data_IF_157191317913
#
_entry.id   IF_157191317913
#
_cell.length_a   1.000
_cell.length_b   1.000
_cell.length_c   1.000
_cell.angle_alpha   90.00
_cell.angle_beta   90.00
_cell.angle_gamma   90.00
#
_symmetry.space_group_name_H-M   'P 1'
#
loop_
_entity.id
_entity.type
_entity.pdbx_description
1 polymer ?
#
# COMPACT_ATOMS: atom_id res chain seq x y z
N UNK A 1 -29.72 8.74 -13.21
CA UNK A 1 -29.75 8.91 -11.60
C UNK A 1 -30.41 8.29 -11.26
N UNK A 2 -30.12 8.00 -10.17
CA UNK A 2 -30.84 6.60 -9.34
C UNK A 2 -31.14 7.20 -8.16
N UNK A 3 -32.14 7.00 -7.77
CA UNK A 3 -33.19 7.47 -6.00
C UNK A 3 -33.16 5.84 -4.85
N UNK A 4 -32.39 5.47 -4.00
CA UNK A 4 -32.12 4.99 -3.19
C UNK A 4 -32.31 5.14 -1.94
N UNK A 5 -32.92 4.47 -1.04
CA UNK A 5 -33.05 4.47 0.52
C UNK A 5 -31.98 3.92 1.39
N UNK A 6 -31.15 4.37 1.98
CA UNK A 6 -29.78 3.98 2.54
C UNK A 6 -30.29 4.31 3.98
N UNK A 7 -30.36 3.16 5.44
CA UNK A 7 -30.46 4.12 6.62
C UNK A 7 -31.94 4.92 6.90
N UNK A 8 -32.56 4.98 6.31
CA UNK A 8 -34.14 5.54 6.05
C UNK A 8 -33.84 6.90 5.52
N UNK A 9 -32.46 7.40 4.84
CA UNK A 9 -32.05 8.43 4.03
C UNK A 9 -32.01 8.18 2.97
N UNK A 10 -32.42 9.15 2.29
CA UNK A 10 -32.81 9.02 0.35
C UNK A 10 -31.00 9.28 -0.41
N UNK A 11 -30.94 8.94 -1.46
CA UNK A 11 -29.65 8.97 -1.94
C UNK A 11 -30.22 9.30 -3.36
N UNK A 12 -29.60 10.43 -4.24
CA UNK A 12 -29.70 10.68 -5.63
C UNK A 12 -28.11 10.76 -6.21
N UNK A 13 -28.33 9.24 -6.79
CA UNK A 13 -26.42 9.23 -7.41
C UNK A 13 -26.43 8.84 -8.88
N UNK A 14 -25.71 9.53 -9.75
CA UNK A 14 -25.10 8.69 -11.20
C UNK A 14 -25.79 7.78 -11.65
N UNK A 15 -26.52 6.91 -12.61
CA UNK A 15 -26.67 5.72 -12.59
C UNK A 15 -24.77 4.99 -12.75
N UNK A 16 -25.32 3.55 -12.40
CA UNK A 16 -23.67 3.02 -12.31
C UNK A 16 -22.99 3.08 -11.35
N UNK A 17 -23.15 4.16 -10.07
CA UNK A 17 -22.53 4.40 -8.96
C UNK A 17 -22.87 2.74 -8.00
N UNK A 18 -21.68 2.66 -6.89
CA UNK A 18 -21.68 1.39 -6.10
C UNK A 18 -22.77 2.24 -4.98
N UNK A 19 -23.33 0.93 -4.30
CA UNK A 19 -24.26 1.21 -2.87
C UNK A 19 -23.10 1.91 -1.49
N UNK A 20 -21.94 1.86 -2.22
CA UNK A 20 -20.69 1.78 -1.27
C UNK A 20 -20.76 3.73 -1.41
N UNK A 21 -20.47 3.93 -2.89
CA UNK A 21 -20.23 5.31 -3.27
C UNK A 21 -21.47 6.09 -2.82
N UNK A 22 -23.03 5.88 -2.84
CA UNK A 22 -23.95 6.24 -2.66
C UNK A 22 -24.25 6.54 -1.03
N UNK A 23 -23.65 5.36 0.24
CA UNK A 23 -23.76 5.72 1.52
C UNK A 23 -22.41 6.56 1.90
N UNK A 24 -21.24 6.57 0.82
CA UNK A 24 -20.39 8.25 1.08
C UNK A 24 -21.12 9.24 0.89
N UNK A 25 -22.02 9.45 -0.36
CA UNK A 25 -22.87 11.03 -0.34
C UNK A 25 -23.59 11.72 0.47
N UNK A 26 -24.05 10.19 1.34
CA UNK A 26 -24.72 11.09 2.52
C UNK A 26 -24.03 10.95 3.96
N UNK A 27 -22.57 10.82 3.84
CA UNK A 27 -22.08 10.58 4.76
C UNK A 27 -21.86 9.48 5.96
N UNK A 28 -22.28 8.38 5.09
CA UNK A 28 -22.81 6.96 5.73
C UNK A 28 -21.31 6.30 5.58
N UNK A 29 -20.10 5.73 6.55
CA UNK A 29 -18.93 5.16 6.47
C UNK A 29 -19.26 3.75 6.15
N UNK A 30 -19.76 3.40 5.41
CA UNK A 30 -19.51 1.54 5.28
C UNK A 30 -17.56 1.24 5.31
N UNK A 31 -17.38 0.28 6.37
CA UNK A 31 -16.62 -0.43 6.31
C UNK A 31 -15.56 -0.92 5.24
N UNK A 32 -14.04 -0.92 4.80
CA UNK A 32 -14.09 -1.14 4.05
C UNK A 32 -12.14 -2.20 4.14
N UNK A 33 -12.29 -2.91 3.50
CA UNK A 33 -10.41 -3.26 3.59
C UNK A 33 -9.53 -3.82 2.53
N UNK A 34 -10.70 -4.33 1.58
CA UNK A 34 -9.72 -4.71 0.09
C UNK A 34 -10.01 -3.33 -0.85
N UNK A 35 -11.34 -2.77 -0.74
CA UNK A 35 -11.22 -1.84 -1.92
C UNK A 35 -10.35 -0.26 -1.86
N UNK A 36 -10.08 -0.14 -3.07
CA UNK A 36 -9.25 0.91 -3.62
C UNK A 36 -10.17 1.50 -4.50
N UNK A 37 -10.54 2.32 -4.13
CA UNK A 37 -11.38 3.01 -5.78
C UNK A 37 -10.73 3.31 -7.27
N UNK A 38 -11.61 2.74 -8.42
CA UNK A 38 -10.98 2.69 -9.55
C UNK A 38 -9.57 1.49 -9.85
N UNK A 39 -9.19 1.19 -8.64
CA UNK A 39 -7.94 -0.12 -8.80
C UNK A 39 -8.49 -1.02 -8.47
N UNK A 40 -8.85 -1.81 -7.13
CA UNK A 40 -9.18 -2.53 -6.86
C UNK A 40 -10.76 -3.07 -6.04
N UNK A 41 -11.45 -3.24 -6.85
CA UNK A 41 -13.02 -3.11 -6.37
C UNK A 41 -13.66 -4.70 -6.89
N UNK A 42 -12.93 -5.83 -6.13
CA UNK A 42 -13.29 -7.10 -6.15
C UNK A 42 -13.87 -7.77 -5.11
N UNK A 43 -14.45 -7.00 -4.33
CA UNK A 43 -15.32 -7.26 -2.99
C UNK A 43 -14.30 -8.80 -2.04
N UNK A 44 -13.09 -8.68 -1.91
CA UNK A 44 -12.37 -10.22 -1.79
C UNK A 44 -12.93 -10.18 -0.10
N UNK A 45 -12.76 -9.22 0.60
CA UNK A 45 -12.63 -9.23 2.21
C UNK A 45 -13.94 -9.12 2.52
N UNK A 46 -15.50 -9.19 2.04
CA UNK A 46 -16.39 -8.97 2.46
C UNK A 46 -16.76 -8.12 3.47
N UNK A 47 -15.96 -7.11 4.26
CA UNK A 47 -16.06 -6.33 5.16
C UNK A 47 -17.35 -4.79 4.39
N UNK A 48 -17.39 -5.09 3.34
CA UNK A 48 -18.60 -4.23 2.96
C UNK A 48 -19.78 -4.04 3.05
N UNK A 49 -20.30 -5.56 3.44
CA UNK A 49 -21.61 -5.98 3.05
C UNK A 49 -22.40 -5.60 3.59
N UNK A 50 -23.57 -5.47 3.23
CA UNK A 50 -24.59 -4.47 3.46
C UNK A 50 -26.49 -5.74 3.20
N UNK A 51 -26.94 -5.07 4.01
CA UNK A 51 -28.70 -5.65 3.76
C UNK A 51 -29.45 -4.95 2.79
N UNK A 52 -29.79 -6.02 2.00
CA UNK A 52 -30.76 -4.92 1.05
C UNK A 52 -32.27 -5.44 0.56
N UNK A 53 -33.31 -4.71 0.94
CA UNK A 53 -34.82 -5.45 1.15
C UNK A 53 -35.17 -5.90 0.39
N UNK A 54 -35.95 -7.67 0.22
CA UNK A 54 -36.19 -8.22 -0.24
C UNK A 54 -34.73 -9.38 -0.75
N UNK A 55 -33.35 -9.13 -0.73
CA UNK A 55 -32.61 -9.88 -1.30
C UNK A 55 -32.34 -10.73 0.04
N UNK A 56 -32.49 -12.20 -0.16
CA UNK A 56 -32.12 -13.06 0.86
C UNK A 56 -30.50 -13.59 1.50
N UNK A 57 -29.52 -13.08 0.39
CA UNK A 57 -28.45 -12.71 0.52
C UNK A 57 -27.36 -11.24 0.89
N UNK A 58 -26.84 -10.84 2.05
CA UNK A 58 -26.18 -10.02 2.34
C UNK A 58 -24.78 -9.56 1.24
N UNK A 59 -25.38 -8.41 0.25
CA UNK A 59 -23.90 -8.27 -0.90
C UNK A 59 -23.16 -7.17 -0.10
N UNK A 60 -21.68 -7.43 -1.25
CA UNK A 60 -20.71 -5.89 -0.85
C UNK A 60 -20.97 -4.94 -1.43
N UNK A 61 -21.25 -3.84 -0.78
CA UNK A 61 -21.48 -2.43 -1.43
C UNK A 61 -20.80 -1.93 -1.73
N UNK A 62 -18.79 -2.39 -1.71
CA UNK A 62 -18.15 -1.51 -3.23
C UNK A 62 -17.96 -2.58 -4.58
N UNK A 63 -19.10 -3.40 -5.21
CA UNK A 63 -19.10 -3.46 -6.20
C UNK A 63 -20.50 -3.49 -6.80
N UNK A 64 -21.69 -3.84 -5.52
CA UNK A 64 -22.83 -3.63 -5.90
C UNK A 64 -23.56 -2.78 -6.63
N UNK A 65 -23.98 -2.25 -7.89
CA UNK A 65 -24.33 -0.64 -8.24
C UNK A 65 -26.09 -0.95 -7.69
N UNK A 66 -26.15 0.99 -7.23
CA UNK A 66 -27.84 1.31 -6.87
C UNK A 66 -28.43 1.13 -7.95
N UNK A 67 -29.62 0.58 -7.28
CA UNK A 67 -30.86 0.61 -8.22
C UNK A 67 -31.86 1.72 -7.69
N UNK A 68 -32.75 1.69 -8.60
CA UNK A 68 -34.18 2.60 -8.58
C UNK A 68 -34.64 2.18 -7.12
N UNK A 69 -35.41 2.42 -6.26
CA UNK A 69 -36.28 2.38 -5.05
C UNK A 69 -35.20 1.04 -4.21
N UNK A 70 -34.35 0.93 -4.21
CA UNK A 70 -33.57 -0.02 -3.66
C UNK A 70 -33.16 0.23 -1.91
N UNK A 71 -33.82 0.07 -0.84
CA UNK A 71 -34.05 0.04 0.61
C UNK A 71 -32.78 -0.67 1.18
N UNK A 72 -31.80 0.07 1.44
CA UNK A 72 -30.38 -0.98 1.87
C UNK A 72 -29.85 -0.15 3.54
N UNK A 73 -29.65 -1.49 4.21
CA UNK A 73 -29.48 -1.40 5.54
C UNK A 73 -28.14 -1.91 5.92
N UNK A 74 -27.07 -0.45 6.29
CA UNK A 74 -25.77 -0.75 5.88
C UNK A 74 -25.62 -1.21 7.42
N UNK A 75 -26.27 -0.76 8.85
CA UNK A 75 -26.25 -1.36 9.97
C UNK A 75 -26.99 -2.74 10.84
N UNK A 76 -27.78 -3.78 9.63
CA UNK A 76 -28.29 -4.87 10.60
C UNK A 76 -27.77 -5.33 11.10
N UNK A 77 -28.49 -6.12 12.57
CA UNK A 77 -27.40 -7.20 12.78
C UNK A 77 -27.04 -8.05 12.16
N UNK A 78 -27.53 -8.78 10.64
CA UNK A 78 -26.83 -9.85 9.79
C UNK A 78 -26.20 -9.25 9.61
N UNK A 79 -25.52 -7.65 9.00
CA UNK A 79 -24.83 -7.40 8.13
C UNK A 79 -23.57 -7.09 9.11
N UNK A 80 -23.57 -6.32 10.94
CA UNK A 80 -22.84 -6.36 11.49
C UNK A 80 -22.15 -8.42 11.56
N UNK A 81 -22.89 -9.04 12.37
CA UNK A 81 -22.34 -10.55 11.99
C UNK A 81 -21.60 -10.86 11.56
N UNK A 82 -21.95 -10.73 9.62
CA UNK A 82 -21.27 -11.15 8.73
C UNK A 82 -19.72 -10.28 8.98
N UNK A 83 -19.90 -9.15 9.14
CA UNK A 83 -18.56 -8.37 9.55
C UNK A 83 -17.31 -8.59 10.06
N UNK A 84 -18.31 -8.99 11.74
CA UNK A 84 -17.31 -9.89 12.54
C UNK A 84 -16.67 -11.25 11.82
N UNK A 85 -17.68 -11.91 11.55
CA UNK A 85 -17.40 -13.91 11.54
C UNK A 85 -16.28 -12.97 10.53
N UNK A 86 -16.09 -12.15 9.44
CA UNK A 86 -15.02 -12.22 8.06
C UNK A 86 -14.15 -11.63 8.80
N UNK A 87 -14.22 -10.74 9.49
CA UNK A 87 -12.96 -10.25 10.20
C UNK A 87 -12.08 -11.41 10.92
N UNK A 88 -13.15 -11.47 11.62
CA UNK A 88 -12.39 -13.15 12.75
C UNK A 88 -11.57 -14.24 12.12
N UNK A 89 -11.89 -14.86 10.79
CA UNK A 89 -11.27 -15.14 9.87
C UNK A 89 -10.33 -14.85 9.31
N UNK A 90 -10.41 -13.29 9.02
CA UNK A 90 -8.93 -12.87 8.32
C UNK A 90 -8.22 -12.75 9.51
N UNK A 91 -8.66 -12.27 10.43
CA UNK A 91 -7.21 -12.78 11.96
C UNK A 91 -6.70 -13.53 12.25
N UNK A 92 -8.06 -14.97 12.02
CA UNK A 92 -6.86 -16.57 11.82
C UNK A 92 -5.90 -16.83 11.13
N UNK A 93 -5.72 -16.32 10.48
CA UNK A 93 -4.78 -16.00 9.19
C UNK A 93 -3.81 -15.25 9.28
N UNK A 94 -3.73 -14.18 10.02
CA UNK A 94 -3.17 -13.15 10.27
C UNK A 94 -1.92 -13.20 11.55
N UNK A 95 -0.59 -12.77 11.33
CA UNK A 95 0.25 -12.73 12.76
C UNK A 95 -0.23 -11.75 13.34
N UNK A 96 -0.49 -11.63 14.46
CA UNK A 96 -1.03 -10.77 15.58
C UNK A 96 -0.07 -9.92 15.84
N UNK A 97 1.71 -10.02 16.06
CA UNK A 97 2.04 -9.73 16.69
C UNK A 97 2.57 -7.84 15.89
N UNK A 98 1.55 -7.24 16.59
CA UNK A 98 1.37 -5.62 15.88
C UNK A 98 2.56 -4.62 16.95
N UNK A 99 3.16 -5.15 18.16
CA UNK A 99 3.57 -4.59 18.83
C UNK A 99 5.67 -4.08 17.71
N UNK A 100 6.02 -5.34 17.18
CA UNK A 100 7.02 -5.19 16.21
C UNK A 100 6.61 -5.10 14.76
N UNK A 101 6.03 -4.69 14.17
CA UNK A 101 4.81 -4.45 13.11
C UNK A 101 4.82 -3.17 12.17
N UNK A 102 5.97 -3.44 11.19
CA UNK A 102 5.95 -1.99 10.36
C UNK A 102 5.34 -0.99 10.00
N UNK A 103 3.46 -1.52 10.35
CA UNK A 103 2.43 -0.96 10.24
C UNK A 103 1.60 -0.66 11.73
N UNK A 104 2.17 -0.75 12.55
CA UNK A 104 2.23 -0.46 14.28
C UNK A 104 1.49 1.11 14.37
N UNK A 105 0.21 1.14 14.84
CA UNK A 105 -0.33 2.47 15.06
C UNK A 105 -1.07 2.66 14.01
N UNK A 106 -0.66 2.46 12.15
CA UNK A 106 -1.33 2.52 11.30
C UNK A 106 -1.27 1.38 9.98
N UNK A 107 -2.49 0.94 11.05
CA UNK A 107 -2.81 -0.62 10.11
C UNK A 107 -4.38 -0.56 10.06
N UNK A 108 -5.25 -0.60 9.06
CA UNK A 108 -6.72 -0.91 8.69
C UNK A 108 -6.89 -2.12 9.11
N UNK A 109 -6.53 -2.64 9.10
CA UNK A 109 -7.19 -4.32 10.38
C UNK A 109 -6.87 -4.15 11.53
N UNK A 110 -6.09 -3.52 12.23
CA UNK A 110 -5.87 -3.34 13.56
C UNK A 110 -6.94 -2.16 13.83
N UNK A 111 -7.36 -0.74 13.22
CA UNK A 111 -8.27 -0.08 13.40
C UNK A 111 -9.95 -0.97 13.61
N UNK A 112 -9.96 -1.60 12.24
CA UNK A 112 -11.48 -2.75 11.97
C UNK A 112 -11.43 -3.43 12.95
N UNK A 113 -10.88 -4.06 13.74
CA UNK A 113 -10.76 -4.96 14.77
C UNK A 113 -10.90 -4.50 16.24
N UNK A 114 -10.40 -2.95 16.30
CA UNK A 114 -10.79 -2.07 17.13
C UNK A 114 -12.64 -1.51 16.77
N UNK A 115 -12.45 -0.89 15.84
CA UNK A 115 -13.66 -0.33 15.89
C UNK A 115 -15.01 -1.48 15.43
N UNK A 116 -15.14 -2.79 15.55
CA UNK A 116 -15.64 -4.02 15.69
C UNK A 116 -15.40 -4.60 16.68
N UNK A 117 -15.23 -4.04 17.74
CA UNK A 117 -14.81 -4.59 19.20
C UNK A 117 -14.39 -6.34 19.15
N UNK A 118 -13.50 -6.58 18.75
CA UNK A 118 -13.01 -8.10 18.13
C UNK A 118 -12.16 -8.35 19.39
N UNK A 119 -11.91 -8.91 20.64
CA UNK A 119 -11.96 -8.77 21.73
C UNK A 119 -11.25 -10.28 21.62
N UNK A 120 -12.06 -11.33 20.83
CA UNK A 120 -11.76 -12.98 20.93
C UNK A 120 -11.97 -13.43 19.51
N UNK A 121 -11.19 -14.41 19.33
CA UNK A 121 -11.13 -15.23 18.11
C UNK A 121 -11.43 -16.66 17.94
N UNK A 122 -12.43 -17.26 17.86
CA UNK A 122 -13.01 -18.40 17.97
C UNK A 122 -12.42 -19.23 16.78
N UNK A 123 -11.39 -19.18 16.03
CA UNK A 123 -11.25 -19.47 14.43
C UNK A 123 -10.00 -19.92 14.85
N UNK A 124 -9.62 -21.45 14.67
CA UNK A 124 -8.13 -21.59 14.89
C UNK A 124 -7.03 -20.95 13.97
N UNK A 125 -6.01 -20.89 14.78
CA UNK A 125 -4.69 -20.02 13.80
C UNK A 125 -4.28 -21.29 12.57
N UNK A 126 -4.70 -20.74 11.58
CA UNK A 126 -3.14 -21.12 10.41
C UNK A 126 -2.72 -19.67 9.69
N UNK A 127 -1.83 -19.49 10.46
CA UNK A 127 -0.32 -18.51 10.41
C UNK A 127 0.24 -18.91 9.37
N UNK A 128 0.49 -18.53 7.74
CA UNK A 128 1.23 -19.40 7.10
C UNK A 128 2.71 -17.90 7.24
N UNK A 129 3.90 -18.64 6.68
CA UNK A 129 4.98 -17.71 6.41
C UNK A 129 6.09 -18.59 5.49
N UNK A 130 6.19 -18.07 4.59
CA UNK A 130 6.78 -18.78 3.43
C UNK A 130 8.45 -18.00 3.44
N UNK A 131 9.39 -18.03 3.03
CA UNK A 131 10.71 -17.98 3.34
C UNK A 131 10.72 -16.57 2.38
N UNK A 132 11.21 -15.57 2.38
CA UNK A 132 11.62 -14.32 1.79
C UNK A 132 13.16 -14.04 1.52
N UNK A 133 13.92 -13.96 0.29
CA UNK A 133 15.14 -13.03 0.44
C UNK A 133 15.35 -12.17 1.44
N UNK A 134 15.81 -12.51 2.38
CA UNK A 134 16.36 -11.33 3.43
C UNK A 134 17.20 -10.24 3.24
N UNK A 135 18.02 -10.56 2.20
CA UNK A 135 18.76 -9.15 1.19
C UNK A 135 17.65 -8.44 -0.22
N UNK A 136 16.84 -8.99 -0.21
CA UNK A 136 15.86 -8.43 -1.09
C UNK A 136 15.59 -6.75 -0.61
N UNK A 137 15.48 -6.14 -1.88
CA UNK A 137 15.23 -4.46 -1.42
C UNK A 137 13.49 -4.67 -0.49
N UNK A 138 12.78 -5.22 -1.24
CA UNK A 138 11.55 -5.31 -0.97
C UNK A 138 11.22 -6.82 -0.08
N UNK A 139 10.55 -6.46 1.01
CA UNK A 139 10.33 -7.82 2.13
C UNK A 139 9.29 -7.70 1.79
N UNK A 140 8.81 -9.16 1.55
CA UNK A 140 7.19 -9.67 1.81
C UNK A 140 7.01 -11.12 3.32
N UNK A 141 5.78 -10.42 4.18
CA UNK A 141 6.20 -11.37 4.99
C UNK A 141 4.59 -11.74 4.70
N UNK A 142 4.32 -12.73 4.26
CA UNK A 142 3.13 -13.76 3.70
C UNK A 142 1.90 -14.19 5.01
N UNK A 143 2.82 -14.03 6.55
CA UNK A 143 1.73 -14.15 7.70
C UNK A 143 1.18 -13.03 8.17
N UNK A 144 1.43 -11.71 7.38
CA UNK A 144 1.14 -10.68 7.82
C UNK A 144 -0.27 -10.12 6.64
N UNK A 145 -0.16 -11.03 5.45
CA UNK A 145 -1.16 -10.76 3.93
C UNK A 145 -2.32 -11.25 4.92
N UNK A 146 -3.84 -10.06 4.22
CA UNK A 146 -4.79 -10.36 4.49
C UNK A 146 -5.34 -11.08 2.97
N UNK A 147 -4.70 -10.96 1.91
CA UNK A 147 -5.64 -11.83 0.55
C UNK A 147 -5.93 -10.23 -0.38
N UNK A 148 -6.22 -9.05 0.27
CA UNK A 148 -7.09 -8.06 -0.62
C UNK A 148 -6.57 -7.81 -1.73
N UNK A 149 -5.61 -8.18 -2.48
CA UNK A 149 -5.07 -7.94 -3.96
C UNK A 149 -4.93 -6.70 -4.16
N UNK A 150 -4.67 -5.59 -3.24
CA UNK A 150 -4.61 -4.16 -3.56
C UNK A 150 -3.25 -4.08 -4.43
N UNK A 151 -1.72 -4.96 -4.29
CA UNK A 151 -0.75 -4.81 -4.52
C UNK A 151 -0.37 -5.36 -5.81
N UNK A 152 -1.62 -6.67 -6.51
CA UNK A 152 -1.98 -7.33 -7.57
C UNK A 152 -2.40 -6.04 -8.59
N UNK A 153 -3.42 -5.70 -7.94
CA UNK A 153 -4.39 -4.08 -8.81
C UNK A 153 -3.29 -2.85 -8.99
N UNK A 154 -2.75 -2.43 -8.21
CA UNK A 154 -2.06 -1.66 -8.54
C UNK A 154 -0.62 -1.69 -9.04
N UNK A 155 -0.27 -2.79 -9.11
CA UNK A 155 1.08 -3.15 -9.51
C UNK A 155 0.51 -3.49 -11.28
N UNK A 156 -0.43 -4.35 -11.83
CA UNK A 156 -0.54 -4.41 -13.07
C UNK A 156 -2.04 -3.04 -13.48
N UNK A 157 -2.56 -2.63 -13.34
CA UNK A 157 -3.23 -1.34 -13.68
C UNK A 157 -2.48 -0.01 -13.50
N UNK A 158 -2.41 0.23 -12.64
CA UNK A 158 -1.10 1.67 -12.11
C UNK A 158 0.25 1.45 -12.99
N UNK A 159 0.74 0.47 -12.31
CA UNK A 159 2.63 0.56 -12.51
C UNK A 159 2.74 -0.59 -14.12
N UNK A 160 1.66 -0.94 -14.68
CA UNK A 160 1.72 -1.88 -15.53
C UNK A 160 2.63 -3.06 -15.78
N UNK A 161 3.49 -3.55 -14.64
CA UNK A 161 4.44 -4.03 -14.52
C UNK A 161 3.61 -5.87 -14.02
N UNK A 162 2.99 -5.66 -13.42
CA UNK A 162 2.27 -7.36 -13.12
C UNK A 162 3.09 -8.14 -12.46
N UNK A 163 4.13 -7.98 -11.63
CA UNK A 163 5.08 -8.47 -11.03
C UNK A 163 4.29 -9.25 -9.95
N UNK A 164 3.10 -9.63 -9.28
CA UNK A 164 2.34 -9.92 -8.56
C UNK A 164 1.46 -10.57 -8.90
N UNK A 165 1.35 -11.84 -8.75
CA UNK A 165 0.05 -12.69 -8.77
C UNK A 165 -0.69 -13.28 -7.69
N UNK A 166 -1.75 -14.09 -8.08
CA UNK A 166 -2.76 -14.83 -6.90
C UNK A 166 -1.80 -16.23 -7.53
N UNK A 167 -1.46 -16.79 -5.68
CA UNK A 167 -1.12 -18.40 -5.52
C UNK A 167 -1.74 -18.79 -4.89
N UNK A 168 -2.10 -20.30 -5.47
CA UNK A 168 -2.51 -21.62 -5.19
C UNK A 168 -4.43 -21.27 -5.04
N UNK A 169 -5.25 -21.68 -4.29
CA UNK A 169 -6.21 -22.12 -4.48
C UNK A 169 -6.79 -22.28 -2.74
N UNK A 170 -8.77 -21.71 -2.37
CA UNK A 170 -8.97 -22.35 -1.21
C UNK A 170 -8.17 -21.44 0.14
N UNK A 171 -8.33 -22.11 0.92
CA UNK A 171 -7.80 -21.83 2.54
C UNK A 171 -5.57 -21.20 2.09
N UNK A 172 -5.62 -21.87 1.17
CA UNK A 172 -4.31 -21.68 0.63
C UNK A 172 -3.90 -20.83 -0.81
N UNK A 173 -4.72 -19.84 -0.84
CA UNK A 173 -4.85 -18.33 -1.30
C UNK A 173 -4.17 -17.70 -1.08
N UNK A 174 -2.52 -17.25 -1.55
CA UNK A 174 -1.64 -16.38 -1.25
C UNK A 174 -1.23 -15.42 -2.18
N UNK A 175 -0.68 -14.19 -2.16
CA UNK A 175 -0.18 -13.57 -2.91
C UNK A 175 1.43 -14.06 -2.93
N UNK A 176 2.14 -14.03 -4.40
CA UNK A 176 3.51 -13.97 -4.46
C UNK A 176 3.78 -13.76 -6.02
N UNK A 177 5.37 -13.62 -6.07
CA UNK A 177 5.63 -13.19 -7.89
C UNK A 177 4.85 -14.12 -9.03
N UNK A 178 4.47 -13.11 -10.03
CA UNK A 178 4.19 -13.97 -11.07
C UNK A 178 4.42 -15.20 -11.66
N UNK A 179 3.72 -16.16 -11.96
CA UNK A 179 4.54 -17.37 -12.87
C UNK A 179 5.28 -18.26 -11.37
N UNK A 180 5.60 -17.93 -10.40
CA UNK A 180 6.25 -18.72 -9.44
C UNK A 180 8.00 -18.59 -9.27
N UNK A 181 8.12 -17.30 -10.27
CA UNK A 181 9.49 -16.56 -10.45
C UNK A 181 9.82 -16.25 -8.91
N UNK A 182 11.72 -16.33 -9.04
CA UNK A 182 12.19 -15.20 -8.15
C UNK A 182 11.66 -14.12 -8.03
N UNK A 183 11.59 -13.27 -6.90
CA UNK A 183 11.80 -11.70 -6.90
C UNK A 183 12.69 -11.10 -7.72
N UNK A 184 13.74 -11.58 -7.57
CA UNK A 184 15.03 -11.21 -8.68
C UNK A 184 15.08 -11.30 -10.00
N UNK A 185 13.67 -12.14 -10.55
CA UNK A 185 13.87 -12.57 -11.71
C UNK A 185 12.71 -11.81 -12.56
N UNK A 186 12.07 -11.19 -11.56
CA UNK A 186 10.49 -10.32 -12.08
C UNK A 186 11.32 -8.72 -12.64
N UNK A 187 10.68 -8.76 -13.44
CA UNK A 187 10.75 -6.95 -13.68
C UNK A 187 10.26 -6.04 -12.69
N UNK A 188 10.72 -5.82 -11.53
CA UNK A 188 10.07 -5.05 -10.47
C UNK A 188 10.88 -3.49 -11.08
N UNK A 189 10.19 -2.70 -10.96
CA UNK A 189 11.00 -1.25 -11.16
C UNK A 189 11.17 -0.28 -9.77
N UNK A 190 10.87 -1.41 -8.53
CA UNK A 190 10.99 -1.09 -6.77
C UNK A 190 10.35 0.49 -6.33
N UNK A 191 9.31 0.65 -7.50
CA UNK A 191 8.74 1.40 -6.95
C UNK A 191 8.08 1.97 -5.89
N UNK A 192 7.95 1.27 -5.22
CA UNK A 192 7.24 1.33 -3.70
C UNK A 192 5.69 0.67 -3.58
N UNK A 193 4.52 1.53 -4.71
CA UNK A 193 3.18 1.07 -4.92
C UNK A 193 2.59 0.12 -4.08
N UNK A 194 2.96 -1.03 -4.20
CA UNK A 194 2.89 -2.10 -3.41
C UNK A 194 2.54 -2.12 -1.95
N UNK A 195 3.42 -1.18 -1.89
CA UNK A 195 4.04 -1.40 -0.17
C UNK A 195 3.13 -0.01 0.77
N UNK A 196 2.69 0.84 -0.11
CA UNK A 196 2.04 2.05 0.40
C UNK A 196 0.57 2.08 0.01
N UNK A 197 -0.15 0.58 -0.97
CA UNK A 197 -1.14 0.46 -0.85
C UNK A 197 -1.50 -1.14 0.08
N UNK A 198 -0.46 -1.82 1.05
CA UNK A 198 -0.61 -2.39 1.35
C UNK A 198 -1.35 -2.04 3.01
N UNK A 199 -2.60 -2.40 2.39
CA UNK A 199 -3.38 -2.05 4.21
C UNK A 199 -2.84 -2.69 5.73
N UNK A 200 -1.62 -3.61 5.61
CA UNK A 200 -1.06 -4.56 6.35
C UNK A 200 0.46 -4.04 6.83
N UNK A 201 1.06 -5.62 7.48
CA UNK A 201 2.32 -4.91 7.41
C UNK A 201 3.07 -6.21 5.96
N UNK A 202 2.32 -6.65 5.22
CA UNK A 202 2.49 -7.66 4.43
C UNK A 202 3.76 -7.29 3.29
N UNK A 203 3.95 -6.47 2.84
CA UNK A 203 4.98 -5.51 2.21
C UNK A 203 5.57 -4.54 2.85
N UNK A 204 6.96 -4.52 2.71
CA UNK A 204 7.88 -3.50 3.58
C UNK A 204 8.44 -3.07 2.74
N UNK A 205 9.83 -2.41 2.61
CA UNK A 205 11.16 -2.02 2.31
C UNK A 205 12.33 -2.63 3.44
N UNK A 206 12.99 -3.03 2.74
CA UNK A 206 14.47 -3.52 4.12
C UNK A 206 15.10 -2.59 4.61
N UNK A 207 14.95 -2.37 6.01
CA UNK A 207 15.73 -1.61 7.24
C UNK A 207 17.30 -2.14 7.14
N UNK A 208 17.53 -1.12 6.56
CA UNK A 208 19.16 -0.81 6.65
C UNK A 208 19.79 0.26 7.87
N UNK A 209 19.07 0.31 8.53
CA UNK A 209 19.20 1.52 9.55
C UNK A 209 20.91 1.04 10.40
N UNK A 210 20.56 -0.04 10.82
CA UNK A 210 21.04 -0.83 11.63
C UNK A 210 22.90 -1.04 10.96
N UNK A 211 23.19 -1.71 9.84
CA UNK A 211 24.18 -1.13 9.26
C UNK A 211 24.45 0.30 8.60
N UNK A 212 23.47 1.02 8.44
CA UNK A 212 24.14 2.57 8.29
C UNK A 212 24.67 2.99 10.32
N UNK A 213 24.06 2.51 11.02
CA UNK A 213 24.45 2.94 12.32
C UNK A 213 25.75 2.20 12.38
N UNK A 214 25.79 1.19 12.18
CA UNK A 214 27.28 0.89 12.69
C UNK A 214 28.62 1.74 11.85
N UNK A 215 28.54 1.47 10.27
CA UNK A 215 29.23 2.73 9.48
C UNK A 215 29.49 3.61 10.16
N UNK A 216 28.26 4.26 10.76
CA UNK A 216 28.48 6.06 11.69
C UNK A 216 29.49 5.57 12.57
N UNK A 217 29.58 4.39 13.59
CA UNK A 217 30.54 4.42 14.64
C UNK A 217 31.68 3.76 14.61
N UNK A 218 31.66 3.36 12.85
CA UNK A 218 33.22 3.17 12.87
C UNK A 218 33.86 4.14 12.38
N UNK A 219 34.99 4.96 13.19
CA UNK A 219 36.29 5.89 12.95
C UNK A 219 37.15 5.27 11.43
N UNK A 220 36.90 4.16 10.73
CA UNK A 220 37.85 3.63 9.72
C UNK A 220 36.34 4.36 8.55
N UNK A 221 35.80 3.83 8.80
CA UNK A 221 34.56 4.21 7.39
C UNK A 221 33.83 5.79 7.29
N UNK A 222 34.37 6.27 6.07
CA UNK A 222 33.89 7.90 5.08
C UNK A 222 32.88 7.16 4.64
N UNK A 223 31.71 7.80 5.75
CA UNK A 223 30.22 7.69 5.71
C UNK A 223 29.84 8.64 4.49
N UNK A 224 28.87 8.65 3.50
CA UNK A 224 28.43 9.32 2.38
C UNK A 224 27.39 9.27 1.93
N UNK A 225 26.22 10.48 2.54
CA UNK A 225 24.68 10.48 2.24
C UNK A 225 24.52 11.41 0.84
N UNK A 226 23.66 10.76 0.10
CA UNK A 226 22.82 11.72 -1.18
C UNK A 226 21.27 11.66 -0.72
N UNK A 227 20.82 12.61 -0.78
CA UNK A 227 19.20 12.31 -0.27
C UNK A 227 18.57 12.71 -1.59
N UNK A 228 17.61 11.48 -1.91
CA UNK A 228 16.39 11.38 -3.05
C UNK A 228 16.00 13.23 -2.61
N UNK A 229 15.48 13.40 -4.09
CA UNK A 229 14.00 14.59 -4.33
C UNK A 229 13.31 14.27 -3.40
N UNK A 230 12.59 13.18 -3.64
CA UNK A 230 11.27 12.48 -2.85
C UNK A 230 11.76 12.78 -1.20
N UNK A 231 12.52 11.95 -1.02
CA UNK A 231 12.80 12.04 0.73
C UNK A 231 12.78 14.05 1.19
N UNK A 232 13.85 14.87 0.40
CA UNK A 232 13.69 16.05 0.70
C UNK A 232 12.53 16.95 0.55
N UNK A 233 11.48 16.32 0.75
CA UNK A 233 10.01 16.83 0.33
C UNK A 233 8.97 16.52 1.80
N UNK A 234 9.63 15.32 1.92
CA UNK A 234 8.81 14.62 2.65
C UNK A 234 9.36 14.31 4.16
N UNK A 235 10.56 14.45 4.47
CA UNK A 235 11.68 14.31 5.79
C UNK A 235 11.20 14.51 6.89
N UNK A 236 10.30 15.95 6.66
CA UNK A 236 9.94 16.69 8.15
C UNK A 236 8.59 16.09 8.61
N UNK A 237 7.55 15.18 7.89
CA UNK A 237 6.48 15.45 8.40
C UNK A 237 5.42 14.64 9.14
N UNK A 238 7.00 13.38 9.71
CA UNK A 238 6.52 12.90 10.93
C UNK A 238 7.40 13.45 12.17
N UNK A 239 8.12 14.51 11.69
CA UNK A 239 8.56 15.49 12.91
C UNK A 239 7.91 16.73 13.65
N UNK A 240 6.65 16.56 13.21
CA UNK A 240 6.12 18.06 13.45
C UNK A 240 6.66 19.22 13.23
N UNK A 241 7.07 19.19 11.95
CA UNK A 241 8.12 20.87 11.46
C UNK A 241 7.25 21.36 10.33
N UNK A 242 6.81 22.00 9.80
CA UNK A 242 6.07 23.36 9.13
C UNK A 242 6.89 23.03 7.75
N UNK A 243 6.65 22.93 6.18
CA UNK A 243 6.67 23.01 5.65
C UNK A 243 8.18 24.11 5.25
N UNK A 244 7.76 25.25 5.88
CA UNK A 244 9.18 26.75 5.95
C UNK A 244 10.28 26.51 6.50
N UNK A 245 9.71 25.65 7.54
CA UNK A 245 10.85 24.75 8.70
C UNK A 245 11.99 23.87 8.18
N UNK A 246 11.19 23.08 6.99
CA UNK A 246 11.57 21.74 7.04
C UNK A 246 12.69 21.99 5.07
N UNK A 247 13.44 23.24 5.66
CA UNK A 247 14.78 23.24 4.58
C UNK A 247 15.51 22.46 4.55
N UNK A 248 16.32 22.48 3.25
CA UNK A 248 17.40 21.49 2.80
C UNK A 248 18.44 21.73 3.79
N UNK A 249 18.53 23.12 3.68
CA UNK A 249 20.05 23.19 4.79
C UNK A 249 19.74 22.58 6.11
N UNK A 250 18.56 22.41 6.83
CA UNK A 250 17.80 22.31 8.07
C UNK A 250 18.65 20.61 8.17
N UNK A 251 17.60 19.84 7.20
CA UNK A 251 18.08 18.47 6.73
C UNK A 251 19.44 18.11 6.85
N UNK A 252 20.19 18.83 5.82
CA UNK A 252 21.62 18.66 5.90
C UNK A 252 22.36 18.76 6.75
N UNK A 253 22.09 19.63 8.22
CA UNK A 253 22.45 20.06 9.42
C UNK A 253 22.01 18.53 10.33
N UNK A 254 21.01 18.56 9.98
CA UNK A 254 20.28 16.81 11.16
C UNK A 254 21.31 15.73 10.48
N UNK A 255 21.84 15.27 9.11
CA UNK A 255 22.33 14.59 8.91
C UNK A 255 24.11 14.27 9.28
N UNK A 256 24.31 15.75 8.77
CA UNK A 256 26.13 16.03 9.77
C UNK A 256 25.65 15.78 11.57
N UNK A 257 24.60 15.86 11.63
CA UNK A 257 24.84 15.51 13.30
C UNK A 257 24.20 14.53 13.76
N UNK A 258 23.80 13.79 13.12
CA UNK A 258 23.70 12.07 12.92
C UNK A 258 25.68 11.33 12.63
N UNK A 259 26.44 12.05 12.20
CA UNK A 259 28.01 11.79 12.20
C UNK A 259 28.48 11.33 10.64
N UNK A 260 27.39 11.75 9.74
CA UNK A 260 27.72 11.69 8.04
C UNK A 260 28.65 12.72 8.07
N UNK A 261 29.50 12.03 7.41
CA UNK A 261 31.38 12.77 7.23
C UNK A 261 30.78 13.93 5.76
N UNK A 262 30.14 13.36 4.42
CA UNK A 262 29.99 14.15 3.51
C UNK A 262 28.26 13.87 3.38
N UNK A 263 27.68 15.34 3.15
CA UNK A 263 26.02 15.17 2.76
C UNK A 263 25.95 16.21 1.18
N UNK A 264 25.21 14.86 -0.05
CA UNK A 264 25.57 15.82 -1.09
C UNK A 264 23.68 15.71 -0.98
N UNK A 265 23.43 16.96 -1.54
CA UNK A 265 21.80 17.15 -2.47
C UNK A 265 22.16 16.51 -4.11
N UNK A 266 20.76 15.60 -4.45
CA UNK A 266 21.12 14.88 -5.26
C UNK A 266 20.48 16.19 -6.77
N UNK A 267 19.91 17.38 -6.11
CA UNK A 267 20.00 18.27 -7.56
C UNK A 267 21.13 18.87 -8.06
N UNK A 268 22.12 18.76 -6.95
CA UNK A 268 23.50 19.12 -7.43
C UNK A 268 24.05 18.15 -8.38
N UNK A 269 23.72 16.81 -8.13
CA UNK A 269 24.32 15.95 -8.99
C UNK A 269 24.05 15.78 -10.12
N UNK A 270 22.46 15.86 -10.48
CA UNK A 270 22.06 16.27 -11.58
C UNK A 270 22.46 17.09 -12.21
N UNK A 271 22.64 18.64 -12.02
CA UNK A 271 22.72 19.57 -12.33
C UNK A 271 24.38 18.79 -12.93
N UNK A 272 25.43 18.54 -12.22
CA UNK A 272 26.92 17.56 -12.92
C UNK A 272 26.01 16.96 -13.89
N UNK A 273 25.12 16.22 -13.84
CA UNK A 273 24.96 14.76 -14.91
C UNK A 273 24.98 15.27 -16.10
N UNK A 274 23.71 16.56 -16.43
CA UNK A 274 23.31 17.23 -17.25
C UNK A 274 24.64 17.90 -17.70
N UNK A 275 25.50 18.50 -17.09
CA UNK A 275 27.01 19.23 -17.89
C UNK A 275 27.42 18.15 -18.50
N UNK A 276 27.82 16.37 -17.93
CA UNK A 276 28.19 15.89 -18.44
C UNK A 276 28.05 15.61 -19.98
N UNK A 277 26.84 14.74 -19.57
CA UNK A 277 25.99 13.97 -20.66
C UNK A 277 25.68 14.97 -21.93
N UNK A 278 25.20 16.29 -21.52
CA UNK A 278 24.76 17.50 -22.82
C UNK A 278 26.37 17.79 -22.97
N UNK A 279 27.28 17.84 -22.85
CA UNK A 279 28.87 18.06 -23.48
C UNK A 279 29.07 16.71 -24.03
N UNK A 280 29.15 15.18 -23.73
CA UNK A 280 28.81 13.98 -24.79
C UNK A 280 27.83 13.75 -25.48
N UNK A 281 26.71 14.50 -25.39
CA UNK A 281 25.89 14.97 -26.52
C UNK A 281 26.12 15.73 -27.39
N UNK A 282 26.65 16.69 -27.30
CA UNK A 282 26.90 18.28 -28.34
C UNK A 282 28.34 17.36 -29.00
N UNK A 283 29.01 16.82 -28.22
CA UNK A 283 30.23 16.04 -29.33
C UNK A 283 29.62 14.68 -30.40
N UNK A 284 29.29 14.37 -29.54
CA UNK A 284 28.62 13.06 -30.72
C UNK A 284 27.66 13.78 -31.61
N UNK A 285 26.81 14.72 -31.11
CA UNK A 285 25.75 15.05 -32.42
C UNK A 285 26.54 15.56 -33.20
N UNK A 286 27.51 16.77 -32.75
CA UNK A 286 28.48 17.27 -33.81
C UNK A 286 29.27 16.24 -34.79
N UNK A 287 29.54 15.55 -34.67
CA UNK A 287 30.60 14.38 -35.29
C UNK A 287 29.61 13.32 -36.05
N UNK A 288 28.14 13.11 -35.66
CA UNK A 288 27.02 12.75 -36.18
C UNK A 288 27.62 11.46 -35.79
N UNK A 289 27.61 10.97 -34.67
CA UNK A 289 27.69 10.24 -34.09
C UNK A 289 26.10 9.34 -33.83
N UNK A 290 26.49 7.71 -33.01
CA UNK A 290 25.11 7.34 -32.93
C UNK A 290 24.95 8.06 -31.46
N UNK A 291 23.43 8.76 -31.12
CA UNK A 291 23.11 9.34 -29.99
C UNK A 291 22.18 8.38 -29.25
N UNK A 292 22.65 7.54 -28.53
CA UNK A 292 21.63 6.60 -27.66
C UNK A 292 21.13 5.33 -28.42
N UNK A 293 20.75 4.36 -28.03
CA UNK A 293 19.49 3.78 -28.78
C UNK A 293 18.73 3.20 -27.65
N UNK A 294 17.26 3.68 -27.23
CA UNK A 294 16.03 2.78 -27.44
C UNK A 294 16.48 1.64 -27.04
N UNK A 295 16.08 0.82 -25.88
CA UNK A 295 16.49 0.26 -25.38
C UNK A 295 14.85 -0.53 -25.92
N UNK A 296 14.64 -1.62 -26.93
CA UNK A 296 13.53 -2.53 -27.43
C UNK A 296 13.01 -3.56 -26.76
#
# INVERSE_FOLDING_TARGET
MVRLTIDGREAIVPEGSTILEAAASLGIKIPTLCYLKGVNEISACRICVVEIDGFERLVPSCTEKAAEGMVVHTNSHRAKTARETNLKLILSQHDGDCTTCVRSQNCHLQDLASELNIIDNPYPRDVRNNEWPANSYLIRKESKCIKCMRCIEVCDKIQTLKVWDVKGSGSRTTVGVRLNRAFTDADCALCGQCITHCPTGALSIRDDTAKVTAALEDPEITTVVQVAPAVRTAWAEHLGLTREEATVGRMAAALRALGFDYVFDTNFTADLTIMEEGSEFIERFTHRDQIGRAHV
#
